data_IF_580656696246
#
_entry.id   IF_580656696246
#
_cell.length_a   1.000
_cell.length_b   1.000
_cell.length_c   1.000
_cell.angle_alpha   90.00
_cell.angle_beta   90.00
_cell.angle_gamma   90.00
#
_symmetry.space_group_name_H-M   'P 1'
#
loop_
_entity.id
_entity.type
_entity.pdbx_description
1 polymer ?
#
# COMPACT_ATOMS: atom_id res chain seq x y z
N UNK A 1 20.85 20.38 5.71
CA UNK A 1 19.80 20.08 5.91
C UNK A 1 19.15 19.06 5.22
N UNK A 2 19.41 17.51 4.77
CA UNK A 2 18.71 16.83 3.96
C UNK A 2 17.34 16.50 3.85
N UNK A 3 16.37 17.11 3.25
CA UNK A 3 15.21 16.92 2.70
C UNK A 3 15.44 15.75 1.93
N UNK A 4 14.88 14.57 1.35
CA UNK A 4 15.14 13.23 0.67
C UNK A 4 13.71 13.72 -0.38
N UNK A 5 14.60 14.36 -1.75
CA UNK A 5 13.62 14.80 -2.90
C UNK A 5 13.80 13.57 -3.26
N UNK A 6 12.91 12.84 -3.33
CA UNK A 6 12.03 11.91 -3.88
C UNK A 6 12.10 12.85 -5.49
N UNK A 7 12.26 13.08 -6.50
CA UNK A 7 12.20 13.43 -7.45
C UNK A 7 11.10 13.53 -8.27
N UNK A 8 10.51 14.85 -7.93
CA UNK A 8 8.97 15.22 -8.56
C UNK A 8 8.83 14.47 -9.66
N UNK A 9 9.46 14.13 -10.54
CA UNK A 9 9.26 13.64 -12.03
C UNK A 9 8.99 11.86 -11.22
N UNK A 10 9.45 11.17 -10.76
CA UNK A 10 9.67 10.21 -10.13
C UNK A 10 7.69 9.39 -10.23
N UNK A 11 7.42 8.51 -10.89
CA UNK A 11 6.10 7.87 -10.70
C UNK A 11 6.24 6.96 -9.04
N UNK A 12 4.43 7.71 -8.62
CA UNK A 12 4.78 7.17 -7.63
C UNK A 12 4.60 5.65 -7.51
N UNK A 13 5.40 4.93 -6.49
CA UNK A 13 5.12 3.40 -6.55
C UNK A 13 3.68 2.79 -6.38
N UNK A 14 3.77 1.83 -7.13
CA UNK A 14 2.11 1.21 -7.64
C UNK A 14 2.40 0.47 -6.18
N UNK A 15 0.62 0.42 -5.33
CA UNK A 15 0.34 0.03 -4.36
C UNK A 15 0.43 -1.49 -4.36
N UNK A 16 0.77 -1.91 -3.18
CA UNK A 16 0.48 -3.44 -3.49
C UNK A 16 -0.95 -4.26 -2.69
N UNK A 17 -1.41 -5.02 -2.97
CA UNK A 17 -2.86 -5.59 -2.33
C UNK A 17 -2.73 -4.76 -0.83
N UNK A 18 -1.59 -5.67 -0.41
CA UNK A 18 -1.59 -5.35 1.18
C UNK A 18 -1.67 -3.93 1.56
N UNK A 19 -1.37 -3.44 0.11
CA UNK A 19 -0.98 -1.56 0.73
C UNK A 19 -2.52 -0.87 0.90
N UNK A 20 -2.96 -1.44 -0.17
CA UNK A 20 -4.40 -1.16 -0.51
C UNK A 20 -5.64 -1.62 1.24
N UNK A 21 -5.37 -2.92 1.61
CA UNK A 21 -5.78 -2.94 2.46
C UNK A 21 -5.63 -2.72 3.69
N UNK A 22 -4.21 -2.62 4.48
CA UNK A 22 -3.90 -1.91 5.23
C UNK A 22 -4.17 -0.41 5.63
N UNK A 23 -4.10 0.16 4.05
CA UNK A 23 -4.98 1.70 3.64
C UNK A 23 -6.22 1.79 4.49
N UNK A 24 -7.48 0.91 3.59
CA UNK A 24 -8.53 0.55 4.32
C UNK A 24 -8.69 0.41 6.13
N UNK A 25 -8.09 -0.66 6.39
CA UNK A 25 -8.38 -1.24 7.58
C UNK A 25 -7.42 -0.38 8.81
N UNK A 26 -6.18 0.69 8.48
CA UNK A 26 -5.27 1.40 9.23
C UNK A 26 -6.29 2.09 9.96
N UNK A 27 -7.32 3.11 9.39
CA UNK A 27 -8.35 3.71 9.98
C UNK A 27 -9.16 2.84 11.15
N UNK A 28 -9.89 1.77 10.54
CA UNK A 28 -10.56 1.01 11.47
C UNK A 28 -9.87 0.48 12.59
N UNK A 29 -8.42 -0.30 12.86
CA UNK A 29 -7.48 -0.33 13.69
C UNK A 29 -7.38 0.40 14.78
N UNK A 30 -7.19 1.71 14.15
CA UNK A 30 -6.64 2.90 14.94
C UNK A 30 -8.13 3.57 15.32
N UNK A 31 -9.47 3.29 15.09
CA UNK A 31 -10.77 3.55 15.69
C UNK A 31 -10.68 2.78 16.53
N UNK A 32 -10.80 1.25 16.33
CA UNK A 32 -10.95 0.15 17.55
C UNK A 32 -10.12 -0.06 18.65
N UNK A 33 -8.54 0.66 18.05
CA UNK A 33 -7.88 0.71 19.40
C UNK A 33 -6.98 2.43 19.32
N UNK A 34 -7.69 3.37 20.25
CA UNK A 34 -7.01 4.15 20.22
C UNK A 34 -6.14 4.29 21.14
N UNK A 35 -5.09 4.97 20.48
CA UNK A 35 -3.48 5.21 21.08
C UNK A 35 -2.72 3.75 20.70
N UNK A 36 -2.76 3.13 19.80
CA UNK A 36 -1.73 2.26 19.63
C UNK A 36 -0.76 2.92 19.39
N UNK A 37 0.57 2.48 19.01
CA UNK A 37 1.58 3.28 17.80
C UNK A 37 1.55 2.45 16.64
N UNK A 38 1.55 3.31 15.16
CA UNK A 38 1.70 2.82 14.14
C UNK A 38 2.42 1.41 13.55
N UNK A 39 3.41 0.87 14.66
CA UNK A 39 3.88 0.08 14.24
C UNK A 39 3.20 -1.20 14.78
N UNK A 40 2.12 -0.77 15.67
CA UNK A 40 1.38 -2.04 16.20
C UNK A 40 0.22 -2.13 15.40
N UNK A 41 -0.09 -1.22 14.69
CA UNK A 41 -1.60 -0.94 13.33
C UNK A 41 -1.19 -1.83 12.64
N UNK A 42 0.22 -2.08 12.07
CA UNK A 42 1.03 -2.35 10.97
C UNK A 42 1.14 -3.97 11.52
N UNK A 43 1.86 -4.23 12.42
CA UNK A 43 1.92 -5.52 12.98
C UNK A 43 0.38 -6.55 13.05
N UNK A 44 -0.93 -5.53 13.62
CA UNK A 44 -2.10 -6.27 13.62
C UNK A 44 -2.64 -6.22 11.81
N UNK A 45 -2.52 -5.09 11.56
CA UNK A 45 -2.58 -5.71 9.33
C UNK A 45 -1.93 -6.89 8.93
N UNK A 46 -1.10 -7.17 9.52
CA UNK A 46 -0.05 -8.31 8.69
C UNK A 46 -0.56 -9.27 9.16
N UNK A 47 -1.21 -9.36 10.52
CA UNK A 47 -1.71 -10.53 10.95
C UNK A 47 -3.01 -10.73 10.18
N UNK A 48 -3.86 -9.64 10.10
CA UNK A 48 -5.13 -10.14 9.28
C UNK A 48 -5.23 -9.95 8.26
N UNK A 49 -3.86 -9.50 7.50
CA UNK A 49 -4.15 -10.29 5.75
C UNK A 49 -3.08 -11.33 5.89
N UNK A 50 -2.34 -11.66 6.76
CA UNK A 50 -2.33 -13.38 6.71
C UNK A 50 -3.56 -14.29 6.86
N UNK A 51 -4.11 -14.10 7.82
CA UNK A 51 -5.78 -14.64 7.92
C UNK A 51 -6.40 -14.18 7.09
N UNK A 52 -6.46 -13.45 6.11
CA UNK A 52 -7.66 -13.57 5.29
C UNK A 52 -7.71 -14.35 3.76
N UNK A 53 -9.22 -15.07 3.57
CA UNK A 53 -8.72 -16.31 2.39
C UNK A 53 -8.34 -15.28 1.76
N UNK A 54 -8.16 -16.26 0.05
CA UNK A 54 -7.38 -15.82 -1.02
C UNK A 54 -8.92 -15.17 -1.79
N UNK A 55 -10.12 -15.28 -1.29
CA UNK A 55 -11.14 -14.79 -1.56
C UNK A 55 -11.31 -13.41 -1.35
N UNK A 56 -10.75 -12.92 -0.04
CA UNK A 56 -10.84 -11.66 0.25
C UNK A 56 -9.55 -10.93 0.35
N UNK A 57 -8.81 -11.45 -0.43
CA UNK A 57 -7.61 -10.74 -1.06
C UNK A 57 -7.87 -10.54 -2.31
N UNK A 58 -7.98 -11.44 -3.23
CA UNK A 58 -8.42 -11.26 -4.45
C UNK A 58 -8.86 -9.57 -4.65
N UNK A 59 -9.70 -9.28 -4.46
CA UNK A 59 -10.25 -7.83 -4.80
C UNK A 59 -9.12 -7.00 -4.64
N UNK A 60 -8.10 -6.92 -3.51
CA UNK A 60 -6.93 -6.04 -3.36
C UNK A 60 -5.92 -6.33 -4.09
N UNK A 61 -5.74 -7.99 -4.83
CA UNK A 61 -4.83 -8.13 -5.72
C UNK A 61 -4.89 -7.79 -6.72
N UNK A 62 -6.50 -7.88 -7.51
CA UNK A 62 -6.77 -6.87 -8.84
C UNK A 62 -6.67 -6.00 -8.74
N UNK A 63 -6.79 -4.87 -7.98
CA UNK A 63 -6.98 -3.68 -7.35
C UNK A 63 -4.97 -2.98 -7.30
N UNK A 64 -4.09 -3.86 -6.96
CA UNK A 64 -3.15 -3.83 -6.48
C UNK A 64 -2.02 -4.02 -8.21
N UNK A 65 -2.90 -5.02 -8.66
CA UNK A 65 -2.60 -5.43 -10.35
C UNK A 65 -2.22 -4.58 -10.89
N UNK A 66 -3.95 -3.91 -11.37
CA UNK A 66 -3.78 -2.61 -12.05
C UNK A 66 -2.90 -1.80 -11.76
N UNK A 67 -3.42 -1.23 -10.78
CA UNK A 67 -1.88 -0.31 -9.96
C UNK A 67 -0.81 -0.45 -10.13
N UNK A 68 -0.33 -1.69 -9.98
CA UNK A 68 1.16 -1.99 -10.54
C UNK A 68 1.35 -1.82 -12.04
N UNK A 69 0.30 -2.09 -12.72
CA UNK A 69 0.85 -1.59 -14.20
C UNK A 69 0.57 -0.27 -14.64
N UNK A 70 -0.30 0.51 -14.07
CA UNK A 70 -0.43 1.81 -13.83
C UNK A 70 1.02 2.42 -13.82
N UNK A 71 1.74 2.17 -12.63
CA UNK A 71 3.15 2.55 -12.07
C UNK A 71 4.12 1.85 -13.11
N UNK A 72 4.26 0.94 -13.60
CA UNK A 72 5.53 -0.06 -15.00
C UNK A 72 4.59 0.71 -15.65
N UNK A 73 3.96 1.27 -16.12
CA UNK A 73 3.49 2.31 -17.61
C UNK A 73 3.82 3.05 -17.79
N UNK A 74 3.79 4.27 -16.86
CA UNK A 74 4.40 5.22 -16.50
C UNK A 74 6.53 5.61 -15.72
N UNK A 75 6.59 4.08 -15.07
CA UNK A 75 8.01 4.14 -14.61
C UNK A 75 8.83 3.98 -16.04
N UNK A 76 7.85 3.08 -16.71
CA UNK A 76 8.81 3.10 -18.33
C UNK A 76 8.97 4.30 -19.11
N UNK A 77 8.07 5.11 -19.03
CA UNK A 77 7.80 6.51 -19.51
C UNK A 77 8.88 7.28 -19.18
N UNK A 78 9.12 7.19 -17.89
CA UNK A 78 10.01 8.03 -17.03
C UNK A 78 11.19 7.74 -16.69
N UNK A 79 11.39 6.01 -17.49
CA UNK A 79 12.89 5.96 -17.66
C UNK A 79 13.33 6.04 -19.28
N UNK A 80 12.36 6.53 -20.01
CA UNK A 80 12.60 7.04 -21.12
C UNK A 80 13.20 8.03 -21.55
N UNK A 81 13.11 9.18 -20.54
CA UNK A 81 13.99 10.67 -20.87
C UNK A 81 14.70 11.11 -20.13
#
# INVERSE_FOLDING_TARGET
>A
MLMHSSDPNAPKRGLSAYMFFANDNREKVREENPGISFGQVGKMLGERWKALSDTDRRPYEEKAAADKKRYEDEKASYNVS
#
